data_IF_831864458249
#
_entry.id   IF_831864458249
#
_cell.length_a   1.000
_cell.length_b   1.000
_cell.length_c   1.000
_cell.angle_alpha   90.00
_cell.angle_beta   90.00
_cell.angle_gamma   90.00
#
_symmetry.space_group_name_H-M   'P 1'
#
loop_
_entity.id
_entity.type
_entity.pdbx_description
1 polymer ?
#
# COMPACT_ATOMS: atom_id res chain seq x y z
N UNK A 1 11.04 19.55 -6.35
CA UNK A 1 10.15 18.85 -6.61
C UNK A 1 9.56 18.83 -7.56
N UNK A 2 8.81 17.49 -8.32
CA UNK A 2 8.29 17.61 -9.40
C UNK A 2 6.78 17.75 -9.65
N UNK A 3 5.98 18.32 -8.47
CA UNK A 3 4.85 18.73 -8.42
C UNK A 3 3.97 17.46 -8.43
N UNK A 4 3.98 16.20 -8.11
CA UNK A 4 3.21 15.10 -8.45
C UNK A 4 2.82 14.63 -6.89
N UNK A 5 1.88 15.34 -6.02
CA UNK A 5 1.12 15.25 -5.25
C UNK A 5 -0.16 13.53 -5.64
N UNK A 6 -0.43 13.55 -6.72
CA UNK A 6 -1.35 12.61 -7.21
C UNK A 6 -0.51 11.26 -6.86
N UNK A 7 0.66 11.17 -7.65
CA UNK A 7 1.35 9.65 -7.41
C UNK A 7 1.64 8.98 -5.91
N UNK A 8 0.76 7.85 -5.53
CA UNK A 8 1.27 6.93 -4.66
C UNK A 8 2.38 6.28 -4.38
N UNK A 9 2.90 6.62 -2.51
CA UNK A 9 4.44 6.56 -2.46
C UNK A 9 3.82 4.87 -1.61
N UNK A 10 4.52 3.68 -1.94
CA UNK A 10 4.49 2.94 -0.72
C UNK A 10 5.84 2.08 -0.96
N UNK A 11 6.02 1.93 0.50
CA UNK A 11 7.63 1.38 1.26
C UNK A 11 7.19 -0.41 1.21
N UNK A 12 8.11 -1.27 1.34
CA UNK A 12 8.20 -2.75 1.49
C UNK A 12 9.16 -3.09 1.50
N UNK A 13 9.75 -4.46 1.67
CA UNK A 13 11.25 -5.14 2.30
C UNK A 13 10.69 -4.63 3.74
N UNK A 14 12.13 -5.16 4.54
CA UNK A 14 12.57 -5.15 5.75
C UNK A 14 12.76 -3.25 6.40
N UNK A 15 11.86 -2.93 7.08
CA UNK A 15 11.62 -1.44 7.35
C UNK A 15 11.19 -1.57 9.49
N UNK A 16 12.35 -1.28 9.60
CA UNK A 16 12.40 -1.33 11.63
C UNK A 16 10.97 -0.34 11.79
N UNK A 17 10.27 -1.37 12.77
CA UNK A 17 9.15 -0.42 13.19
C UNK A 17 8.91 1.15 13.88
N UNK A 18 10.19 1.61 13.98
CA UNK A 18 10.60 2.80 14.82
C UNK A 18 10.37 3.60 13.54
N UNK A 19 11.08 3.34 12.08
CA UNK A 19 10.70 4.43 10.88
C UNK A 19 9.59 4.32 10.36
N UNK A 20 8.38 4.08 11.28
CA UNK A 20 7.27 4.19 10.44
C UNK A 20 6.16 5.14 10.37
N UNK A 21 6.26 5.53 11.71
CA UNK A 21 5.98 7.09 11.71
C UNK A 21 6.31 8.14 10.83
N UNK A 22 7.79 7.74 10.77
CA UNK A 22 8.62 8.56 10.04
C UNK A 22 8.26 8.35 8.29
N UNK A 23 8.03 7.28 8.02
CA UNK A 23 7.80 7.13 6.52
C UNK A 23 6.09 8.16 5.98
N UNK A 24 5.38 7.76 7.19
CA UNK A 24 3.69 8.32 7.08
C UNK A 24 3.92 9.69 7.06
N UNK A 25 4.75 10.17 8.11
CA UNK A 25 4.74 11.65 8.08
C UNK A 25 5.70 12.22 6.50
N UNK A 26 6.27 11.80 5.68
CA UNK A 26 6.75 11.99 4.84
C UNK A 26 5.95 11.76 3.62
N UNK A 27 5.03 10.81 3.93
CA UNK A 27 3.70 10.42 2.77
C UNK A 27 3.47 9.62 2.21
N UNK A 28 4.19 8.72 2.73
CA UNK A 28 3.92 6.99 2.15
C UNK A 28 2.87 6.36 2.72
N UNK A 29 1.81 5.92 1.84
CA UNK A 29 0.35 5.44 2.24
C UNK A 29 0.34 4.06 2.18
N UNK A 30 1.11 3.29 1.97
CA UNK A 30 1.07 1.90 2.70
C UNK A 30 2.60 1.42 2.98
N UNK A 31 2.66 0.37 4.12
CA UNK A 31 4.17 -0.03 4.03
C UNK A 31 3.59 -1.81 3.96
N UNK A 32 4.77 -2.38 3.02
CA UNK A 32 4.26 -3.55 3.33
C UNK A 32 6.12 -4.43 3.91
N UNK A 33 5.93 -5.42 5.02
CA UNK A 33 6.81 -5.77 5.53
C UNK A 33 6.93 -7.40 5.49
N UNK A 34 8.29 -7.91 5.80
CA UNK A 34 8.36 -9.20 4.96
C UNK A 34 7.23 -10.16 5.81
N UNK A 35 6.78 -11.07 4.55
CA UNK A 35 5.95 -11.91 4.69
C UNK A 35 4.12 -11.57 4.53
N UNK A 36 4.12 -10.38 4.37
CA UNK A 36 2.73 -9.87 3.63
C UNK A 36 2.41 -10.24 2.45
N UNK A 37 0.94 -10.65 2.39
CA UNK A 37 0.45 -11.84 1.69
C UNK A 37 0.01 -11.16 0.97
N UNK A 38 0.61 -11.56 -0.82
CA UNK A 38 0.85 -10.11 -1.83
C UNK A 38 -0.97 -10.17 -2.11
N UNK A 39 -1.99 -10.86 -1.71
CA UNK A 39 -3.05 -10.82 -2.51
C UNK A 39 -3.78 -9.64 -1.99
N UNK A 40 -3.44 -9.48 -0.25
CA UNK A 40 -4.05 -8.39 0.66
C UNK A 40 -2.90 -7.00 0.22
N UNK A 41 -1.95 -7.23 -0.06
CA UNK A 41 -1.40 -6.18 -0.45
C UNK A 41 -1.70 -4.95 -1.85
N UNK A 42 -2.26 -6.15 -2.81
CA UNK A 42 -2.89 -5.77 -3.77
C UNK A 42 -4.04 -5.17 -4.06
N UNK A 43 -5.24 -6.00 -2.58
CA UNK A 43 -6.32 -5.07 -2.59
C UNK A 43 -6.27 -3.84 -1.88
N UNK A 44 -5.10 -3.58 -1.28
CA UNK A 44 -4.57 -2.06 -0.38
C UNK A 44 -4.26 -1.23 -1.58
N UNK A 45 -3.14 -1.63 -2.57
CA UNK A 45 -3.14 -0.76 -3.10
C UNK A 45 -4.69 -0.27 -4.34
N UNK A 46 -4.57 -0.91 -4.87
CA UNK A 46 -6.12 -1.04 -5.83
C UNK A 46 -7.08 -0.16 -5.00
N UNK A 47 -7.42 -0.22 -3.50
CA UNK A 47 -8.20 0.96 -2.76
C UNK A 47 -7.72 2.05 -2.88
N UNK A 48 -6.43 2.36 -2.76
CA UNK A 48 -5.57 3.79 -2.73
C UNK A 48 -6.21 4.50 -3.85
N UNK A 49 -5.44 3.70 -5.04
CA UNK A 49 -6.16 3.89 -6.19
C UNK A 49 -7.49 4.59 -6.84
N UNK A 50 -8.31 4.30 -5.68
CA UNK A 50 -9.94 4.64 -5.76
C UNK A 50 -10.27 3.93 -7.23
N UNK A 51 -9.86 2.84 -6.80
CA UNK A 51 -10.96 1.26 -8.13
C UNK A 51 -11.57 0.81 -7.16
N UNK A 52 -12.89 0.87 -7.37
CA UNK A 52 -13.87 -0.32 -6.51
C UNK A 52 -13.56 -1.92 -6.78
N UNK A 53 -13.38 -2.14 -5.17
CA UNK A 53 -13.16 -3.50 -5.40
C UNK A 53 -13.52 -4.56 -6.08
N UNK A 54 -13.19 -5.36 -6.43
CA UNK A 54 -14.34 -6.50 -7.35
C UNK A 54 -15.13 -6.90 -6.22
N UNK A 55 -16.39 -7.54 -6.82
CA UNK A 55 -17.49 -7.67 -5.83
C UNK A 55 -16.99 -8.78 -4.75
N UNK A 56 -17.12 -9.15 -3.69
CA UNK A 56 -17.12 -10.27 -2.61
C UNK A 56 -18.08 -11.69 -3.60
N UNK A 57 -17.10 -12.24 -3.63
CA UNK A 57 -17.06 -13.78 -4.46
C UNK A 57 -16.55 -14.32 -5.53
N UNK A 58 -15.39 -13.36 -6.33
CA UNK A 58 -14.67 -14.37 -7.36
C UNK A 58 -13.73 -14.53 -6.75
N UNK A 59 -13.03 -14.76 -6.13
CA UNK A 59 -11.69 -15.11 -5.71
C UNK A 59 -11.89 -16.44 -4.89
N UNK A 60 -12.81 -17.29 -4.71
CA UNK A 60 -12.73 -18.82 -4.82
C UNK A 60 -13.59 -19.72 -5.50
N UNK A 61 -12.95 -19.52 -6.82
CA UNK A 61 -13.24 -20.66 -8.04
C UNK A 61 -12.02 -22.01 -8.61
#
# INVERSE_FOLDING_TARGET
DAGRADIKVIAGGVIPAQDYQFLRDAGVQAIFGPGTNLVKAAEEVLTLLGHNMPPEGEGDA
#
